data_IF_694227447210
#
_entry.id   IF_694227447210
#
_cell.length_a   1.000
_cell.length_b   1.000
_cell.length_c   1.000
_cell.angle_alpha   90.00
_cell.angle_beta   90.00
_cell.angle_gamma   90.00
#
_symmetry.space_group_name_H-M   'P 1'
#
loop_
_entity.id
_entity.type
_entity.pdbx_description
1 polymer ?
#
# COMPACT_ATOMS: atom_id res chain seq x y z
N UNK A 1 -25.00 -46.37 -17.92
CA UNK A 1 -25.51 -47.37 -17.37
C UNK A 1 -26.96 -47.98 -18.09
N UNK A 2 -27.26 -49.65 -17.43
CA UNK A 2 -28.45 -49.54 -18.34
C UNK A 2 -29.81 -48.93 -17.63
N UNK A 3 -31.03 -48.60 -18.63
CA UNK A 3 -31.79 -47.96 -18.11
C UNK A 3 -32.66 -48.65 -16.87
N UNK A 4 -32.94 -50.16 -16.71
CA UNK A 4 -33.75 -50.95 -15.92
C UNK A 4 -32.93 -50.35 -14.25
N UNK A 5 -31.60 -50.52 -14.29
CA UNK A 5 -30.82 -50.51 -13.40
C UNK A 5 -31.07 -48.68 -12.95
N UNK A 6 -31.21 -48.11 -13.71
CA UNK A 6 -30.98 -46.50 -13.60
C UNK A 6 -32.69 -46.01 -12.80
N UNK A 7 -33.66 -46.97 -13.84
CA UNK A 7 -35.06 -46.47 -13.33
C UNK A 7 -34.98 -47.13 -11.76
N UNK A 8 -34.69 -48.39 -11.50
CA UNK A 8 -34.59 -49.04 -10.04
C UNK A 8 -34.16 -48.14 -8.81
N UNK A 9 -33.12 -47.95 -9.35
CA UNK A 9 -31.67 -46.76 -8.26
C UNK A 9 -32.62 -45.26 -8.20
N UNK A 10 -33.85 -44.85 -9.24
CA UNK A 10 -34.17 -43.42 -9.18
C UNK A 10 -35.34 -43.79 -8.28
N UNK A 11 -36.33 -45.37 -8.35
CA UNK A 11 -37.70 -45.35 -7.70
C UNK A 11 -37.05 -45.45 -5.83
N UNK A 12 -35.93 -46.53 -5.88
CA UNK A 12 -35.82 -46.72 -4.39
C UNK A 12 -34.90 -45.20 -3.74
N UNK A 13 -34.25 -44.54 -4.31
CA UNK A 13 -34.33 -43.24 -3.90
C UNK A 13 -35.31 -42.32 -3.78
N UNK A 14 -36.19 -42.68 -4.38
CA UNK A 14 -37.62 -41.44 -4.55
C UNK A 14 -38.10 -42.32 -2.82
N UNK A 15 -38.03 -43.74 -2.63
CA UNK A 15 -38.78 -44.29 -1.42
C UNK A 15 -37.36 -43.64 -0.39
N UNK A 16 -36.38 -43.63 -0.30
CA UNK A 16 -35.83 -43.47 0.88
C UNK A 16 -35.89 -42.01 0.89
N UNK A 17 -36.24 -41.30 0.47
CA UNK A 17 -36.34 -39.67 0.43
C UNK A 17 -37.35 -39.59 1.19
N UNK A 18 -38.72 -40.13 0.68
CA UNK A 18 -39.97 -40.21 1.59
C UNK A 18 -39.88 -40.64 2.99
N UNK A 19 -39.09 -41.82 3.43
CA UNK A 19 -38.51 -42.24 4.13
C UNK A 19 -37.85 -41.86 5.64
N UNK A 20 -36.55 -40.75 5.02
CA UNK A 20 -35.75 -39.92 5.82
C UNK A 20 -35.92 -38.60 5.03
N UNK A 21 -36.52 -37.75 5.53
CA UNK A 21 -36.53 -35.86 4.48
C UNK A 21 -35.12 -35.46 4.86
N UNK A 22 -34.29 -35.53 5.83
CA UNK A 22 -32.96 -35.31 6.05
C UNK A 22 -32.22 -35.88 5.10
N UNK A 23 -32.28 -36.48 4.04
CA UNK A 23 -31.55 -36.85 3.17
C UNK A 23 -31.05 -35.80 2.11
N UNK A 24 -30.02 -35.11 1.91
CA UNK A 24 -29.89 -34.30 0.80
C UNK A 24 -29.39 -34.48 -0.47
N UNK A 25 -28.79 -35.53 -0.74
CA UNK A 25 -27.89 -36.16 -1.77
C UNK A 25 -28.65 -37.35 -1.82
N UNK A 26 -28.03 -38.13 -3.30
CA UNK A 26 -28.17 -39.40 -3.32
C UNK A 26 -27.08 -39.56 -4.75
N UNK A 27 -26.15 -39.98 -4.84
CA UNK A 27 -25.48 -40.30 -6.11
C UNK A 27 -24.74 -41.68 -6.40
N UNK A 28 -24.69 -41.29 -7.82
CA UNK A 28 -23.75 -42.91 -7.76
C UNK A 28 -22.36 -42.23 -8.34
N UNK A 29 -20.93 -42.81 -7.96
CA UNK A 29 -19.69 -42.65 -8.35
C UNK A 29 -19.13 -43.48 -8.71
N UNK A 30 -17.68 -43.25 -8.93
CA UNK A 30 -16.76 -44.38 -9.46
C UNK A 30 -16.96 -45.30 -10.64
N UNK A 31 -16.58 -46.33 -10.71
CA UNK A 31 -16.01 -47.05 -12.01
C UNK A 31 -17.43 -46.99 -12.63
N UNK A 32 -18.80 -47.48 -12.18
CA UNK A 32 -19.56 -47.53 -13.51
C UNK A 32 -20.09 -46.25 -13.86
N UNK A 33 -19.87 -44.73 -13.37
CA UNK A 33 -19.99 -43.74 -14.30
C UNK A 33 -18.92 -43.31 -14.89
N UNK A 34 -17.74 -43.84 -14.88
CA UNK A 34 -16.67 -43.65 -15.84
C UNK A 34 -16.88 -44.20 -17.31
N UNK A 35 -17.06 -45.80 -16.96
CA UNK A 35 -16.86 -46.54 -18.11
C UNK A 35 -17.88 -47.12 -18.79
N UNK A 36 -17.87 -46.17 -20.27
CA UNK A 36 -19.69 -46.92 -21.34
C UNK A 36 -19.96 -48.12 -20.67
N UNK A 37 -19.58 -49.13 -20.06
CA UNK A 37 -19.43 -50.29 -20.06
C UNK A 37 -20.59 -51.01 -19.10
N UNK A 38 -21.75 -51.41 -19.03
CA UNK A 38 -22.08 -52.41 -18.28
C UNK A 38 -21.39 -53.02 -17.39
N UNK A 39 -21.67 -52.07 -15.72
CA UNK A 39 -20.78 -52.76 -14.92
C UNK A 39 -21.99 -53.42 -14.02
N UNK A 40 -21.58 -54.36 -13.17
CA UNK A 40 -22.00 -54.95 -12.13
C UNK A 40 -21.69 -54.56 -11.01
N UNK A 41 -21.07 -53.70 -10.32
CA UNK A 41 -20.59 -52.86 -9.41
C UNK A 41 -21.25 -51.42 -9.53
N UNK A 42 -22.02 -50.66 -8.73
CA UNK A 42 -22.14 -49.58 -8.63
C UNK A 42 -22.06 -49.26 -7.02
N UNK A 43 -21.13 -48.41 -7.18
CA UNK A 43 -20.80 -47.30 -5.52
C UNK A 43 -22.28 -46.03 -5.62
N UNK A 44 -22.51 -45.74 -3.81
CA UNK A 44 -23.79 -45.32 -4.40
C UNK A 44 -23.32 -44.44 -2.82
N UNK A 45 -23.37 -42.78 -2.59
CA UNK A 45 -23.64 -42.29 -1.40
C UNK A 45 -24.74 -41.84 -1.12
N UNK A 46 -24.95 -41.53 0.03
CA UNK A 46 -25.83 -40.66 0.52
C UNK A 46 -25.48 -39.90 1.52
N UNK A 47 -26.10 -38.45 1.28
CA UNK A 47 -25.57 -37.15 2.29
C UNK A 47 -26.85 -37.04 3.17
N UNK A 48 -26.60 -36.80 4.58
CA UNK A 48 -27.80 -36.55 5.34
C UNK A 48 -27.80 -35.31 6.25
N UNK A 49 -28.68 -34.25 6.48
CA UNK A 49 -28.42 -33.50 7.21
C UNK A 49 -28.27 -33.45 8.54
N UNK A 50 -27.00 -33.76 9.12
CA UNK A 50 -26.88 -33.83 10.95
C UNK A 50 -27.05 -32.33 11.47
N UNK A 51 -27.49 -30.92 10.74
CA UNK A 51 -27.47 -29.61 11.14
C UNK A 51 -29.06 -29.36 11.60
N UNK A 52 -29.78 -30.28 11.05
CA UNK A 52 -31.11 -30.53 11.88
C UNK A 52 -31.42 -30.90 13.21
N UNK A 53 -32.30 -30.07 13.97
CA UNK A 53 -32.54 -30.62 15.01
C UNK A 53 -33.78 -32.07 15.08
N UNK A 54 -33.79 -32.18 14.31
CA UNK A 54 -34.64 -33.42 13.83
C UNK A 54 -33.35 -34.73 13.81
N UNK A 55 -32.86 -34.42 13.64
CA UNK A 55 -31.12 -35.21 13.65
C UNK A 55 -30.97 -36.47 14.52
N UNK A 56 -31.60 -37.37 14.45
CA UNK A 56 -30.34 -38.58 15.99
C UNK A 56 -29.66 -39.43 15.15
N UNK A 57 -28.72 -40.26 15.48
CA UNK A 57 -27.63 -41.02 15.46
C UNK A 57 -28.26 -42.75 14.98
N UNK A 58 -29.59 -42.38 15.28
CA UNK A 58 -30.39 -43.91 15.49
C UNK A 58 -30.83 -43.76 13.70
N UNK A 59 -30.88 -42.73 13.24
CA UNK A 59 -31.52 -42.65 11.53
C UNK A 59 -30.31 -42.96 10.98
N UNK A 60 -28.69 -42.55 10.96
CA UNK A 60 -27.68 -43.00 10.40
C UNK A 60 -27.95 -44.94 10.33
N UNK A 61 -27.94 -45.60 11.57
CA UNK A 61 -28.15 -46.67 11.51
C UNK A 61 -29.69 -47.58 10.70
N UNK A 62 -30.57 -46.96 11.03
CA UNK A 62 -31.85 -47.33 9.85
C UNK A 62 -31.32 -47.16 9.13
N UNK A 63 -31.36 -46.10 7.94
CA UNK A 63 -30.47 -45.85 6.98
C UNK A 63 -29.81 -46.98 6.10
N UNK A 64 -29.29 -46.83 7.09
CA UNK A 64 -28.05 -48.76 6.55
C UNK A 64 -28.49 -49.83 6.44
N UNK A 65 -29.01 -49.96 7.37
CA UNK A 65 -30.26 -51.59 7.40
C UNK A 65 -30.87 -51.11 5.97
N UNK A 66 -31.48 -50.30 5.61
CA UNK A 66 -32.41 -49.99 4.64
C UNK A 66 -31.53 -50.02 3.16
N UNK A 67 -30.31 -49.66 3.40
CA UNK A 67 -29.39 -49.71 2.58
C UNK A 67 -29.16 -51.04 1.70
N UNK A 68 -28.80 -51.81 3.10
CA UNK A 68 -28.57 -53.56 2.68
C UNK A 68 -29.54 -54.02 2.24
N UNK A 69 -30.74 -53.97 2.45
CA UNK A 69 -31.68 -54.67 1.82
C UNK A 69 -32.39 -54.06 0.50
N UNK A 70 -32.30 -52.87 -0.04
CA UNK A 70 -32.03 -52.48 -1.50
C UNK A 70 -31.00 -53.20 -2.18
N UNK A 71 -29.73 -53.45 -1.43
CA UNK A 71 -28.49 -53.76 -2.03
C UNK A 71 -29.01 -55.20 -2.69
N UNK A 72 -29.42 -55.70 -1.03
CA UNK A 72 -30.33 -57.34 -1.65
C UNK A 72 -31.11 -57.24 -2.59
N UNK A 73 -31.84 -56.78 -2.79
CA UNK A 73 -33.20 -56.75 -3.55
C UNK A 73 -32.80 -56.45 -4.75
N UNK A 74 -31.62 -55.57 -5.31
CA UNK A 74 -30.58 -55.09 -6.64
C UNK A 74 -30.36 -56.46 -6.67
N UNK A 75 -29.00 -57.09 -6.26
CA UNK A 75 -28.72 -58.90 -6.61
C UNK A 75 -29.82 -59.41 -6.87
N UNK A 76 -31.22 -59.72 -6.35
CA UNK A 76 -31.50 -60.60 -6.64
C UNK A 76 -32.29 -60.56 -7.57
N UNK A 77 -32.97 -59.27 -8.05
CA UNK A 77 -33.60 -58.89 -9.67
C UNK A 77 -33.01 -58.61 -10.57
N UNK A 78 -31.82 -57.78 -10.59
CA UNK A 78 -30.92 -57.31 -11.54
C UNK A 78 -29.36 -57.50 -11.51
N UNK A 79 -29.14 -59.05 -10.55
CA UNK A 79 -27.66 -59.59 -10.98
C UNK A 79 -26.72 -58.22 -10.49
N UNK A 80 -27.03 -57.15 -9.76
CA UNK A 80 -26.56 -56.33 -9.70
C UNK A 80 -25.64 -55.77 -8.45
N UNK A 81 -24.44 -55.85 -8.48
CA UNK A 81 -23.63 -55.58 -6.53
C UNK A 81 -24.01 -53.89 -6.53
N UNK A 82 -25.03 -53.66 -5.73
CA UNK A 82 -24.53 -51.74 -4.69
C UNK A 82 -24.02 -52.20 -3.69
N UNK A 83 -23.08 -51.27 -3.94
CA UNK A 83 -22.18 -50.60 -2.78
C UNK A 83 -22.64 -49.29 -2.01
N UNK A 84 -23.28 -49.43 -1.38
CA UNK A 84 -23.11 -48.52 -0.63
C UNK A 84 -22.18 -48.16 0.16
N UNK A 85 -21.55 -46.67 0.62
CA UNK A 85 -21.58 -45.99 1.75
C UNK A 85 -21.81 -45.93 2.61
N UNK A 86 -21.39 -45.77 4.07
CA UNK A 86 -22.32 -45.27 5.12
C UNK A 86 -21.89 -44.10 4.77
N UNK A 87 -23.94 -43.74 5.01
CA UNK A 87 -24.14 -42.39 4.79
C UNK A 87 -23.18 -41.61 5.86
N UNK A 88 -22.95 -40.18 4.90
CA UNK A 88 -22.19 -39.32 5.35
C UNK A 88 -23.68 -38.16 5.84
N UNK A 89 -23.05 -37.21 7.04
CA UNK A 89 -23.43 -36.68 7.37
C UNK A 89 -22.64 -35.20 6.59
N UNK A 90 -23.76 -34.33 6.55
CA UNK A 90 -23.16 -32.55 5.76
C UNK A 90 -22.24 -32.20 6.40
N UNK A 91 -22.11 -32.19 7.74
CA UNK A 91 -21.08 -31.54 8.49
C UNK A 91 -20.08 -32.06 8.12
N UNK A 92 -19.52 -33.37 8.14
CA UNK A 92 -18.42 -34.57 7.72
C UNK A 92 -18.36 -34.10 6.04
N UNK A 93 -19.17 -34.17 5.28
CA UNK A 93 -19.01 -34.05 4.36
C UNK A 93 -18.36 -32.96 3.41
N UNK A 94 -18.72 -31.84 3.99
CA UNK A 94 -17.87 -30.55 3.79
C UNK A 94 -17.32 -30.61 4.40
N UNK A 95 -16.67 -30.90 5.73
CA UNK A 95 -14.88 -31.12 6.05
C UNK A 95 -14.08 -31.91 5.22
N UNK A 96 -14.83 -33.25 4.77
CA UNK A 96 -13.66 -33.93 4.00
C UNK A 96 -13.96 -33.26 2.42
N UNK A 97 -14.82 -32.12 2.00
CA UNK A 97 -14.41 -31.64 0.51
C UNK A 97 -13.59 -30.40 0.81
N UNK A 98 -13.71 -29.45 2.23
CA UNK A 98 -12.80 -28.65 2.41
C UNK A 98 -11.00 -28.86 2.56
N UNK A 99 -10.99 -30.57 3.08
CA UNK A 99 -9.66 -30.95 3.22
C UNK A 99 -9.22 -31.52 1.98
N UNK A 100 -10.09 -31.86 1.07
CA UNK A 100 -9.69 -32.04 -0.39
C UNK A 100 -9.70 -33.94 -0.18
N UNK A 101 -10.02 -34.39 0.31
CA UNK A 101 -9.86 -35.91 0.61
C UNK A 101 -10.48 -36.54 -0.82
N UNK A 102 -9.40 -37.62 -1.56
CA UNK A 102 -8.97 -37.79 -2.91
C UNK A 102 -10.34 -38.71 -2.97
N UNK A 103 -10.93 -39.60 -2.41
CA UNK A 103 -12.24 -40.16 -2.71
C UNK A 103 -13.18 -39.19 -2.80
N UNK A 104 -13.48 -38.07 -1.53
CA UNK A 104 -14.90 -37.19 -1.71
C UNK A 104 -14.62 -36.59 -3.18
N UNK A 105 -13.22 -35.98 -3.23
CA UNK A 105 -13.35 -35.40 -4.57
C UNK A 105 -13.49 -36.09 -5.90
N UNK A 106 -12.81 -37.03 -5.99
CA UNK A 106 -13.18 -37.83 -6.88
C UNK A 106 -15.28 -38.38 -7.00
N UNK A 107 -15.54 -38.37 -6.44
CA UNK A 107 -17.02 -39.43 -5.98
C UNK A 107 -17.85 -37.86 -6.43
N UNK A 108 -17.52 -36.66 -6.10
CA UNK A 108 -18.16 -35.68 -6.84
C UNK A 108 -17.57 -35.41 -8.41
N UNK A 109 -16.58 -35.00 -8.71
CA UNK A 109 -16.10 -35.09 -10.55
C UNK A 109 -16.73 -36.13 -11.15
N UNK A 110 -16.70 -37.46 -10.47
CA UNK A 110 -17.89 -38.28 -11.38
C UNK A 110 -19.27 -38.76 -10.82
N UNK A 111 -19.93 -37.90 -10.14
CA UNK A 111 -21.33 -37.77 -9.42
C UNK A 111 -22.26 -38.33 -10.67
N UNK A 112 -22.84 -39.40 -10.59
CA UNK A 112 -24.27 -39.19 -11.33
C UNK A 112 -25.60 -39.55 -10.21
N UNK A 113 -25.86 -37.78 -10.20
CA UNK A 113 -26.89 -37.62 -9.25
C UNK A 113 -28.17 -38.14 -9.31
N UNK A 114 -28.73 -38.91 -8.70
CA UNK A 114 -30.10 -39.37 -7.74
C UNK A 114 -30.82 -38.70 -7.69
N UNK A 115 -30.03 -37.66 -6.65
CA UNK A 115 -31.09 -37.01 -6.03
C UNK A 115 -30.04 -35.63 -5.15
N UNK A 116 -30.45 -34.23 -5.83
CA UNK A 116 -29.77 -33.17 -4.92
C UNK A 116 -30.90 -32.15 -5.74
N UNK A 117 -31.24 -31.83 -4.71
CA UNK A 117 -32.70 -30.72 -4.82
C UNK A 117 -32.44 -29.09 -4.65
N UNK A 118 -31.20 -29.32 -4.02
CA UNK A 118 -30.14 -27.91 -4.00
C UNK A 118 -29.29 -27.78 -4.57
N UNK A 119 -28.95 -28.74 -5.83
CA UNK A 119 -27.91 -28.41 -6.82
C UNK A 119 -26.38 -28.54 -6.18
N UNK A 120 -25.81 -29.08 -4.79
CA UNK A 120 -24.80 -28.84 -4.65
C UNK A 120 -23.47 -29.34 -5.50
N UNK A 121 -23.61 -30.38 -5.58
CA UNK A 121 -22.85 -31.68 -6.29
C UNK A 121 -22.43 -30.48 -7.49
N UNK A 122 -23.50 -30.12 -8.57
CA UNK A 122 -22.99 -29.93 -10.07
C UNK A 122 -22.08 -28.48 -9.84
N UNK A 123 -22.04 -27.59 -8.92
CA UNK A 123 -21.15 -26.73 -8.63
C UNK A 123 -19.77 -27.00 -8.37
N UNK A 124 -20.11 -28.19 -7.41
CA UNK A 124 -19.04 -28.80 -6.45
C UNK A 124 -18.19 -29.26 -7.60
N UNK A 125 -18.62 -29.58 -8.60
CA UNK A 125 -17.39 -30.26 -9.82
C UNK A 125 -17.24 -29.16 -10.38
N UNK A 126 -17.52 -28.31 -10.82
CA UNK A 126 -17.14 -27.31 -11.80
C UNK A 126 -15.72 -26.11 -10.54
N UNK A 127 -16.05 -25.98 -9.17
CA UNK A 127 -15.35 -25.52 -8.63
C UNK A 127 -13.87 -26.53 -8.71
N UNK A 128 -14.04 -27.83 -8.08
CA UNK A 128 -12.18 -28.74 -8.62
C UNK A 128 -12.31 -28.41 -9.41
N UNK A 129 -13.01 -28.45 -10.89
CA UNK A 129 -12.19 -28.43 -12.24
C UNK A 129 -11.78 -27.03 -12.40
N UNK A 130 -11.63 -26.12 -11.28
CA UNK A 130 -10.85 -24.94 -11.66
C UNK A 130 -9.98 -24.94 -10.43
N UNK A 131 -9.96 -25.94 -9.62
CA UNK A 131 -8.56 -25.75 -8.81
C UNK A 131 -8.80 -24.95 -7.64
N UNK A 132 -10.42 -24.53 -7.13
CA UNK A 132 -10.67 -24.07 -6.09
C UNK A 132 -10.71 -24.71 -4.75
N UNK A 133 -10.69 -25.83 -4.72
CA UNK A 133 -10.81 -27.26 -3.49
C UNK A 133 -9.37 -27.34 -3.41
N UNK A 134 -8.84 -27.34 -2.02
CA UNK A 134 -7.39 -27.22 -1.84
C UNK A 134 -7.32 -29.30 -2.17
N UNK A 135 -6.56 -29.30 -1.69
CA UNK A 135 -5.97 -30.89 -1.89
C UNK A 135 -5.87 -31.93 -3.40
N UNK A 136 -6.39 -30.77 -4.14
CA UNK A 136 -6.53 -31.80 -5.76
C UNK A 136 -5.29 -30.93 -6.23
N UNK A 137 -5.23 -31.95 -7.63
CA UNK A 137 -4.52 -31.72 -8.39
C UNK A 137 -4.98 -30.56 -9.12
N UNK A 138 -5.63 -30.43 -9.41
CA UNK A 138 -6.25 -29.04 -10.40
C UNK A 138 -5.93 -27.88 -9.50
N UNK A 139 -5.91 -27.96 -8.01
CA UNK A 139 -5.05 -27.21 -7.34
C UNK A 139 -3.87 -26.93 -7.52
N UNK A 140 -3.13 -27.84 -7.39
CA UNK A 140 -1.58 -28.33 -7.71
C UNK A 140 -0.81 -27.35 -8.95
N UNK A 141 -2.25 -27.62 -10.01
CA UNK A 141 -1.39 -27.83 -11.14
C UNK A 141 -2.03 -25.90 -11.47
N UNK A 142 -2.82 -25.21 -10.70
CA UNK A 142 -3.31 -24.21 -10.78
C UNK A 142 -2.04 -23.17 -9.57
N UNK A 143 -1.49 -23.65 -8.75
CA UNK A 143 -0.64 -22.75 -8.10
C UNK A 143 0.84 -22.97 -8.89
N UNK A 144 1.06 -24.14 -9.92
CA UNK A 144 2.54 -24.13 -10.61
C UNK A 144 2.14 -23.30 -11.43
N UNK A 145 1.13 -23.15 -12.44
CA UNK A 145 0.87 -22.04 -13.31
C UNK A 145 0.82 -20.61 -12.98
N UNK A 146 0.35 -20.46 -12.05
CA UNK A 146 0.42 -18.65 -11.45
C UNK A 146 2.03 -18.57 -10.82
N UNK A 147 3.18 -19.41 -10.46
CA UNK A 147 4.20 -19.17 -10.26
C UNK A 147 5.27 -18.45 -11.16
N UNK A 148 5.29 -18.53 -12.63
CA UNK A 148 5.62 -17.61 -13.54
C UNK A 148 4.77 -16.23 -13.95
N UNK A 149 3.96 -15.89 -13.68
CA UNK A 149 3.21 -14.99 -13.52
C UNK A 149 3.87 -14.30 -12.47
N UNK A 150 3.74 -14.53 -10.82
CA UNK A 150 4.46 -13.81 -9.95
C UNK A 150 5.87 -13.36 -9.95
N UNK A 151 6.43 -14.63 -10.71
CA UNK A 151 8.16 -14.03 -10.64
C UNK A 151 7.76 -12.79 -12.07
N UNK A 152 7.54 -12.99 -13.59
CA UNK A 152 7.40 -11.83 -14.11
C UNK A 152 7.03 -11.19 -13.67
N UNK A 153 5.40 -10.80 -12.85
CA UNK A 153 5.25 -9.38 -11.80
C UNK A 153 6.60 -8.68 -10.89
N UNK A 154 7.08 -9.54 -10.31
CA UNK A 154 8.46 -9.24 -9.60
C UNK A 154 9.45 -8.45 -10.24
N UNK A 155 9.52 -8.95 -11.56
CA UNK A 155 10.64 -8.44 -12.76
C UNK A 155 9.79 -6.71 -12.89
N UNK A 156 8.76 -6.62 -13.56
CA UNK A 156 7.69 -5.70 -13.70
C UNK A 156 8.01 -4.57 -12.54
N UNK A 157 7.50 -4.77 -11.49
CA UNK A 157 8.16 -3.77 -10.33
C UNK A 157 9.68 -3.51 -10.00
N UNK A 158 10.51 -4.36 -10.40
CA UNK A 158 11.87 -4.31 -9.99
C UNK A 158 12.42 -3.25 -11.24
N UNK A 159 11.77 -3.29 -12.57
CA UNK A 159 11.97 -2.46 -13.71
C UNK A 159 11.15 -0.98 -13.35
N UNK A 160 9.54 -0.83 -13.48
CA UNK A 160 9.05 0.00 -13.83
C UNK A 160 8.61 0.92 -12.48
N UNK A 161 8.22 0.45 -11.22
CA UNK A 161 8.12 0.75 -9.91
C UNK A 161 9.10 1.28 -9.55
N UNK A 162 10.12 0.55 -9.22
CA UNK A 162 11.01 1.23 -8.42
C UNK A 162 11.95 2.31 -9.19
N UNK A 163 12.51 2.25 -9.94
CA UNK A 163 12.63 3.26 -10.83
C UNK A 163 12.24 4.09 -11.19
N UNK A 164 10.61 4.39 -11.30
CA UNK A 164 9.47 5.69 -10.93
C UNK A 164 9.55 5.89 -10.13
N UNK A 165 9.46 5.87 -8.31
CA UNK A 165 9.23 6.04 -7.62
C UNK A 165 10.67 6.76 -7.11
N UNK A 166 11.97 5.86 -7.30
CA UNK A 166 13.23 7.05 -7.14
C UNK A 166 13.41 7.86 -7.71
N UNK A 167 12.78 7.86 -9.56
CA UNK A 167 12.84 9.15 -10.64
C UNK A 167 12.12 10.75 -9.74
N UNK A 168 10.90 10.19 -8.88
CA UNK A 168 9.92 10.29 -8.41
C UNK A 168 10.48 11.55 -7.35
N UNK A 169 10.96 10.40 -6.55
CA UNK A 169 11.62 11.41 -5.39
C UNK A 169 13.00 12.07 -5.15
N UNK A 170 13.72 12.19 -6.26
CA UNK A 170 14.87 12.94 -6.41
C UNK A 170 13.81 14.05 -7.10
N UNK A 171 13.18 14.19 -8.25
CA UNK A 171 12.30 14.92 -8.49
C UNK A 171 11.83 16.06 -7.31
N UNK A 172 11.09 15.35 -6.82
CA UNK A 172 10.01 16.48 -5.78
C UNK A 172 11.10 16.92 -4.66
N UNK A 173 12.44 16.36 -4.45
CA UNK A 173 13.52 17.23 -3.71
C UNK A 173 14.26 18.21 -4.28
N UNK A 174 14.20 17.82 -5.46
CA UNK A 174 15.37 19.22 -6.53
C UNK A 174 13.94 20.07 -6.50
N UNK A 175 13.10 19.86 -6.84
CA UNK A 175 11.72 20.99 -7.14
C UNK A 175 11.68 21.85 -5.82
N UNK A 176 11.79 21.21 -4.79
CA UNK A 176 11.68 22.09 -3.03
C UNK A 176 12.42 22.76 -3.11
N UNK A 177 13.93 22.59 -3.13
CA UNK A 177 15.22 23.31 -3.43
C UNK A 177 15.11 24.86 -4.13
N UNK A 178 14.62 24.30 -5.70
CA UNK A 178 14.55 24.97 -6.20
C UNK A 178 13.32 25.95 -5.87
N UNK A 179 12.02 25.79 -5.71
CA UNK A 179 11.14 26.44 -4.91
C UNK A 179 11.89 27.28 -4.05
N UNK A 180 12.24 26.79 -2.65
CA UNK A 180 12.68 27.46 -1.64
C UNK A 180 13.29 28.88 -2.01
N UNK A 181 14.59 28.48 -3.55
CA UNK A 181 15.40 29.49 -4.00
C UNK A 181 14.82 30.40 -5.10
N UNK A 182 13.33 30.52 -5.03
CA UNK A 182 12.64 31.17 -5.96
C UNK A 182 12.49 30.95 -7.44
N UNK A 183 12.81 29.78 -7.93
CA UNK A 183 12.59 28.94 -9.30
C UNK A 183 11.50 28.23 -8.93
N UNK A 184 10.88 28.52 -10.20
CA UNK A 184 9.97 27.93 -10.40
C UNK A 184 9.80 26.49 -11.10
N UNK A 185 9.41 25.25 -10.21
CA UNK A 185 9.63 23.99 -9.98
C UNK A 185 9.63 23.24 -11.35
N UNK A 186 10.90 22.94 -12.08
CA UNK A 186 10.62 22.47 -13.62
C UNK A 186 10.61 21.17 -13.52
N UNK A 187 10.31 20.99 -15.08
CA UNK A 187 10.27 19.34 -15.17
C UNK A 187 11.64 18.47 -14.92
N UNK A 188 11.41 17.24 -14.78
CA UNK A 188 12.26 16.13 -14.29
C UNK A 188 13.60 16.57 -15.50
N UNK A 189 13.22 16.40 -16.57
CA UNK A 189 14.87 16.65 -17.85
C UNK A 189 15.35 17.96 -17.54
N UNK A 190 14.80 18.94 -17.07
CA UNK A 190 15.29 20.40 -17.14
C UNK A 190 16.12 20.77 -15.87
N UNK A 191 15.90 19.46 -14.56
CA UNK A 191 16.20 19.47 -13.25
C UNK A 191 17.77 19.67 -13.44
N UNK A 192 18.50 19.09 -14.18
CA UNK A 192 19.93 18.93 -14.00
C UNK A 192 20.24 20.69 -14.64
N UNK A 193 19.95 21.19 -15.50
CA UNK A 193 20.22 22.43 -15.92
C UNK A 193 19.83 23.79 -14.95
N UNK A 194 18.87 23.47 -14.43
CA UNK A 194 18.40 24.63 -13.31
C UNK A 194 19.46 24.56 -11.98
N UNK A 195 19.73 23.35 -11.67
CA UNK A 195 20.64 22.67 -10.55
C UNK A 195 22.10 23.58 -10.90
N UNK A 196 22.53 22.96 -11.93
CA UNK A 196 23.70 23.58 -12.36
C UNK A 196 23.86 25.15 -12.39
N UNK A 197 22.96 25.94 -12.82
CA UNK A 197 22.78 26.85 -13.33
C UNK A 197 22.80 27.89 -11.85
N UNK A 198 22.40 27.22 -10.85
CA UNK A 198 21.83 28.11 -9.31
C UNK A 198 22.75 27.59 -8.42
N UNK A 199 23.09 26.30 -8.43
CA UNK A 199 23.87 25.92 -7.33
C UNK A 199 25.56 25.47 -7.16
N UNK A 200 25.75 25.10 -8.55
CA UNK A 200 26.57 24.42 -9.13
C UNK A 200 27.47 25.11 -9.67
N UNK A 201 27.49 26.31 -10.07
CA UNK A 201 28.58 27.52 -10.82
C UNK A 201 28.35 28.40 -9.31
N UNK A 202 27.65 28.23 -8.24
CA UNK A 202 27.68 29.38 -7.19
C UNK A 202 28.67 28.32 -6.05
N UNK A 203 29.25 27.07 -6.83
CA UNK A 203 29.85 26.31 -5.43
C UNK A 203 28.72 25.77 -4.86
N UNK A 204 27.55 25.86 -4.32
CA UNK A 204 26.81 25.09 -3.31
C UNK A 204 26.67 23.98 -3.59
N UNK A 205 26.98 23.20 -4.94
CA UNK A 205 26.61 21.92 -5.32
C UNK A 205 27.56 21.68 -5.70
N UNK A 206 27.74 20.15 -5.83
CA UNK A 206 28.77 19.57 -6.73
C UNK A 206 28.38 18.76 -7.69
N UNK A 207 28.98 18.94 -8.96
CA UNK A 207 28.54 18.27 -10.23
C UNK A 207 28.05 16.99 -9.77
N UNK A 208 28.92 15.80 -9.54
CA UNK A 208 28.40 15.00 -9.00
C UNK A 208 27.30 14.75 -8.69
N UNK A 209 26.99 15.59 -7.86
CA UNK A 209 25.60 15.19 -7.28
C UNK A 209 24.49 15.18 -8.51
N UNK A 210 24.97 16.12 -9.51
CA UNK A 210 23.58 16.70 -10.84
C UNK A 210 23.75 15.12 -11.27
N UNK A 211 25.15 14.33 -12.10
CA UNK A 211 25.14 12.85 -12.52
C UNK A 211 24.31 12.27 -12.21
N UNK A 212 24.26 12.15 -10.49
CA UNK A 212 23.17 11.24 -10.09
C UNK A 212 21.89 11.08 -10.70
N UNK A 213 21.16 12.50 -10.88
CA UNK A 213 19.89 12.59 -10.81
C UNK A 213 19.60 12.01 -12.79
N UNK A 214 20.91 12.56 -13.38
CA UNK A 214 20.71 12.33 -14.87
C UNK A 214 20.80 10.94 -14.80
N UNK A 215 21.45 9.89 -14.17
CA UNK A 215 21.78 8.69 -14.32
C UNK A 215 20.75 7.91 -14.25
N UNK A 216 19.39 8.39 -12.80
CA UNK A 216 18.21 7.93 -12.56
C UNK A 216 17.66 8.00 -13.78
N UNK A 217 17.39 9.28 -14.04
CA UNK A 217 16.49 9.69 -15.13
C UNK A 217 16.58 9.02 -16.67
N UNK A 218 17.59 9.07 -16.62
CA UNK A 218 18.21 8.16 -18.37
C UNK A 218 17.71 6.55 -18.00
N UNK A 219 17.87 6.44 -17.11
CA UNK A 219 17.09 4.53 -16.89
C UNK A 219 16.01 4.61 -16.89
N UNK A 220 15.24 5.45 -16.43
CA UNK A 220 13.96 5.60 -16.49
C UNK A 220 13.65 5.81 -17.49
N UNK A 221 13.77 6.64 -18.46
CA UNK A 221 13.26 7.28 -19.56
C UNK A 221 13.75 6.41 -20.83
N UNK A 222 14.77 5.52 -20.50
CA UNK A 222 14.66 4.13 -21.72
C UNK A 222 13.66 3.11 -21.24
N UNK A 223 13.63 3.05 -19.66
CA UNK A 223 12.75 1.75 -19.28
C UNK A 223 11.37 2.67 -19.75
N UNK A 224 10.84 3.75 -20.34
CA UNK A 224 9.66 4.31 -20.59
C UNK A 224 9.16 3.95 -22.38
N UNK A 225 10.27 4.54 -22.83
CA UNK A 225 10.26 3.83 -24.26
C UNK A 225 10.66 2.49 -24.49
N UNK A 226 10.77 1.14 -23.22
CA UNK A 226 11.14 0.12 -23.59
C UNK A 226 12.51 -0.28 -24.34
N UNK A 227 13.21 0.57 -24.29
CA UNK A 227 14.82 0.14 -24.71
C UNK A 227 15.37 -0.42 -23.43
N UNK A 228 15.18 -0.48 -22.70
CA UNK A 228 15.75 -1.23 -20.97
C UNK A 228 14.21 -1.91 -20.59
N UNK A 229 14.34 -3.60 -20.75
CA UNK A 229 13.06 -4.39 -20.76
C UNK A 229 13.42 -5.42 -19.68
N UNK A 230 14.77 -5.40 -19.19
CA UNK A 230 15.66 -5.96 -17.77
C UNK A 230 16.54 -4.81 -16.79
N UNK A 231 16.78 -5.26 -15.68
CA UNK A 231 17.91 -4.92 -14.90
C UNK A 231 18.21 -5.79 -14.51
N UNK A 232 19.69 -5.84 -13.90
CA UNK A 232 20.28 -6.93 -13.03
C UNK A 232 20.14 -6.25 -11.54
N UNK A 233 20.41 -6.84 -10.14
CA UNK A 233 20.39 -6.72 -9.28
C UNK A 233 20.95 -5.53 -8.68
N UNK A 234 22.39 -5.62 -9.26
CA UNK A 234 23.33 -4.38 -8.98
C UNK A 234 23.48 -3.03 -9.68
N UNK A 235 22.20 -3.05 -11.02
CA UNK A 235 22.12 -2.10 -11.35
C UNK A 235 21.00 -0.95 -10.65
N UNK A 236 19.78 -2.30 -9.97
CA UNK A 236 19.01 -1.75 -9.19
C UNK A 236 19.54 -1.05 -7.56
N UNK A 237 20.53 -1.87 -7.26
CA UNK A 237 20.60 -1.36 -5.89
C UNK A 237 22.02 0.05 -6.07
N UNK A 238 22.56 0.05 -7.46
CA UNK A 238 23.27 1.32 -7.85
C UNK A 238 22.46 2.80 -8.15
N UNK A 239 20.72 2.26 -8.42
CA UNK A 239 19.81 3.00 -8.76
C UNK A 239 19.69 3.93 -7.18
N UNK A 240 19.19 3.03 -6.20
CA UNK A 240 18.67 2.98 -5.30
C UNK A 240 20.15 4.15 -4.58
N UNK A 241 21.09 3.65 -4.40
CA UNK A 241 22.04 4.70 -4.50
C UNK A 241 22.46 5.98 -4.52
N UNK A 242 22.36 6.34 -5.45
CA UNK A 242 22.09 7.51 -6.23
C UNK A 242 21.28 8.23 -5.58
N UNK A 243 20.09 7.67 -6.03
CA UNK A 243 18.89 8.22 -5.37
C UNK A 243 18.89 8.56 -4.07
N UNK A 244 19.49 8.00 -2.77
CA UNK A 244 19.36 8.41 -1.56
C UNK A 244 20.52 9.66 -1.49
N UNK A 245 21.61 9.61 -1.92
CA UNK A 245 22.88 10.36 -2.34
C UNK A 245 22.69 11.66 -2.54
N UNK A 246 21.85 11.50 -3.53
CA UNK A 246 21.22 12.88 -4.06
C UNK A 246 19.91 13.50 -3.26
N UNK A 247 19.43 12.59 -2.71
CA UNK A 247 18.27 12.96 -1.75
C UNK A 247 18.97 13.90 -0.43
N UNK A 248 19.80 13.16 0.06
CA UNK A 248 20.72 13.59 1.29
C UNK A 248 21.23 15.26 0.45
N UNK A 249 21.53 14.94 -0.49
CA UNK A 249 22.54 16.28 -0.88
C UNK A 249 21.69 17.66 -0.73
N UNK A 250 20.48 17.09 -1.45
CA UNK A 250 19.24 18.61 -1.40
C UNK A 250 18.87 18.54 -0.18
N UNK A 251 18.62 17.71 0.85
CA UNK A 251 18.00 18.48 2.08
C UNK A 251 19.08 18.99 2.78
N UNK A 252 20.46 18.63 2.49
CA UNK A 252 21.50 19.37 3.39
C UNK A 252 21.68 20.79 2.06
N UNK A 253 21.17 21.17 1.52
CA UNK A 253 21.44 22.56 0.53
C UNK A 253 19.97 23.34 0.86
N UNK A 254 19.28 22.27 0.70
CA UNK A 254 18.18 23.27 1.62
C UNK A 254 17.89 24.16 3.15
N UNK A 255 18.88 22.82 3.89
CA UNK A 255 19.19 23.49 5.31
C UNK A 255 20.11 24.82 5.45
N UNK A 256 21.25 24.66 4.36
CA UNK A 256 22.01 26.01 3.96
C UNK A 256 21.50 27.04 3.30
N UNK A 257 20.61 26.86 2.59
CA UNK A 257 20.08 28.04 2.27
C UNK A 257 18.96 28.47 3.47
N UNK A 258 18.34 27.95 4.00
CA UNK A 258 17.41 28.37 4.87
C UNK A 258 17.87 28.79 5.90
N UNK A 259 19.33 28.74 6.32
CA UNK A 259 20.08 29.25 7.42
C UNK A 259 20.61 30.75 6.95
N UNK A 260 20.96 30.16 5.66
CA UNK A 260 21.20 31.83 5.20
C UNK A 260 20.05 32.62 4.85
N UNK A 261 18.78 32.38 4.43
CA UNK A 261 17.47 33.31 4.84
C UNK A 261 17.15 33.72 5.89
N UNK A 262 17.72 32.97 6.94
CA UNK A 262 17.11 33.72 8.10
C UNK A 262 18.26 34.59 9.13
N UNK A 263 19.69 33.99 8.43
CA UNK A 263 20.59 35.22 8.37
C UNK A 263 20.75 36.61 7.56
N UNK A 264 20.24 36.47 6.70
CA UNK A 264 19.47 37.38 6.11
C UNK A 264 18.86 38.32 6.35
N UNK A 265 17.67 37.72 7.15
CA UNK A 265 16.27 38.67 7.65
C UNK A 265 16.77 39.25 8.86
N UNK A 266 17.72 38.78 9.45
CA UNK A 266 18.24 39.04 11.22
C UNK A 266 18.94 40.25 10.58
N UNK A 267 20.14 40.25 9.50
CA UNK A 267 21.10 41.20 9.24
C UNK A 267 19.83 42.86 8.70
N UNK A 268 19.22 42.33 7.77
CA UNK A 268 18.53 43.56 7.18
C UNK A 268 17.55 43.87 7.89
N UNK A 269 16.92 43.06 8.69
CA UNK A 269 15.91 43.88 9.90
C UNK A 269 16.76 44.70 11.29
N UNK A 270 17.87 44.17 11.54
CA UNK A 270 18.91 45.28 11.98
C UNK A 270 19.68 45.96 11.58
N UNK A 271 19.78 46.31 10.36
CA UNK A 271 20.70 47.46 9.78
C UNK A 271 19.14 48.32 9.44
N UNK A 272 17.62 48.02 9.24
CA UNK A 272 17.03 48.28 9.07
C UNK A 272 16.62 49.10 10.12
N UNK A 273 16.68 48.92 11.54
CA UNK A 273 16.13 49.36 13.03
C UNK A 273 17.57 49.92 13.48
N UNK A 274 18.66 49.86 13.17
CA UNK A 274 19.90 51.16 13.44
C UNK A 274 19.68 52.10 12.63
N UNK A 275 19.15 51.89 11.30
CA UNK A 275 19.42 53.08 10.16
C UNK A 275 17.58 54.26 10.74
N UNK A 276 16.31 53.63 11.50
CA UNK A 276 15.63 54.25 12.18
C UNK A 276 16.01 54.78 13.45
N UNK A 277 16.93 54.13 14.08
CA UNK A 277 17.07 54.78 15.32
C UNK A 277 18.14 56.49 14.98
N UNK A 278 19.15 55.82 14.08
CA UNK A 278 20.04 56.64 13.77
C UNK A 278 19.52 58.23 13.41
N UNK A 279 18.14 58.06 12.93
CA UNK A 279 17.31 58.94 12.18
C UNK A 279 16.62 59.57 13.10
N UNK A 280 15.92 59.05 14.04
CA UNK A 280 14.73 59.23 15.14
C UNK A 280 15.79 60.32 15.88
N UNK A 281 16.84 59.35 16.44
CA UNK A 281 17.69 60.30 18.01
C UNK A 281 19.11 61.11 17.47
N UNK A 282 19.27 61.22 15.69
CA UNK A 282 20.21 62.23 15.31
C UNK A 282 21.70 61.77 15.55
N UNK A 283 21.70 60.00 15.45
CA UNK A 283 23.37 59.44 15.97
C UNK A 283 23.92 59.45 14.58
N UNK A 284 25.05 59.75 14.57
CA UNK A 284 25.97 59.45 13.55
C UNK A 284 26.48 57.99 13.19
N UNK A 285 26.10 57.18 13.73
CA UNK A 285 26.29 55.66 14.02
C UNK A 285 26.23 54.68 14.77
N UNK A 286 24.77 54.43 15.43
CA UNK A 286 24.42 54.04 16.32
C UNK A 286 24.23 52.36 15.98
N UNK A 287 24.71 51.66 17.12
CA UNK A 287 24.11 50.20 17.85
C UNK A 287 23.20 49.67 18.45
N UNK A 288 22.46 48.70 18.23
CA UNK A 288 21.69 48.36 19.14
C UNK A 288 21.87 48.43 20.39
N UNK A 289 22.74 49.07 21.11
CA UNK A 289 23.45 48.68 22.57
C UNK A 289 22.57 49.20 23.60
N UNK A 290 22.86 49.13 24.77
CA UNK A 290 22.20 49.66 25.83
C UNK A 290 21.83 51.02 26.19
N UNK A 291 22.81 51.88 25.67
CA UNK A 291 23.34 53.68 25.65
C UNK A 291 21.98 53.62 24.41
N UNK A 292 21.93 53.07 23.31
CA UNK A 292 20.90 53.63 22.50
C UNK A 292 19.57 53.13 22.73
N UNK A 293 19.20 52.25 23.37
CA UNK A 293 18.20 51.39 23.67
C UNK A 293 17.87 52.55 24.88
N UNK A 294 18.45 52.99 25.99
CA UNK A 294 18.07 53.74 26.78
C UNK A 294 17.35 55.68 26.60
N UNK A 295 18.44 55.76 25.58
CA UNK A 295 17.78 56.84 24.70
C UNK A 295 16.65 57.12 24.15
N UNK A 296 16.40 55.68 23.48
CA UNK A 296 15.20 55.75 22.38
C UNK A 296 13.85 55.20 23.47
N UNK A 297 14.35 54.74 24.58
CA UNK A 297 13.27 54.64 25.61
C UNK A 297 12.89 55.95 25.90
N UNK A 298 14.18 56.28 26.30
CA UNK A 298 13.61 58.21 27.08
C UNK A 298 12.75 59.04 26.36
N UNK A 299 13.04 59.09 25.10
CA UNK A 299 12.93 59.92 23.66
C UNK A 299 11.10 59.46 23.51
N UNK A 300 11.02 58.16 23.09
CA UNK A 300 9.88 57.92 22.61
C UNK A 300 8.87 56.82 23.24
N UNK A 301 9.51 56.27 24.15
CA UNK A 301 8.16 55.47 24.70
C UNK A 301 7.64 56.27 26.29
N UNK A 302 8.82 56.36 26.68
CA UNK A 302 8.23 56.99 28.23
C UNK A 302 7.45 58.65 27.84
N UNK A 303 7.72 59.03 26.98
CA UNK A 303 6.77 60.31 25.97
C UNK A 303 5.96 59.50 25.69
N UNK A 304 5.46 58.22 25.79
CA UNK A 304 3.83 57.66 24.89
C UNK A 304 4.05 57.48 23.39
N UNK A 305 4.94 58.32 23.16
CA UNK A 305 5.09 58.20 21.06
C UNK A 305 4.90 56.99 20.45
N UNK A 306 5.59 55.70 21.56
CA UNK A 306 6.03 54.49 20.54
C UNK A 306 5.63 53.45 22.03
N UNK A 307 4.68 52.58 21.59
CA UNK A 307 4.90 51.19 22.31
C UNK A 307 5.85 50.63 22.72
N UNK A 308 6.26 50.18 24.07
CA UNK A 308 7.14 49.65 25.17
C UNK A 308 7.21 47.93 24.36
N UNK A 309 6.19 47.70 23.49
CA UNK A 309 6.65 46.15 22.74
C UNK A 309 7.69 46.85 21.76
N UNK A 310 7.79 48.13 20.99
CA UNK A 310 8.97 48.01 20.22
C UNK A 310 10.32 48.44 20.95
N UNK A 311 10.32 48.73 21.84
CA UNK A 311 11.82 48.69 22.65
C UNK A 311 11.87 47.12 23.25
N UNK A 312 11.33 46.52 22.97
CA UNK A 312 11.53 45.47 23.41
C UNK A 312 12.05 44.59 22.42
N UNK A 313 11.08 44.61 21.36
CA UNK A 313 11.92 43.89 20.16
C UNK A 313 13.01 44.65 19.48
N UNK A 314 13.58 45.88 19.52
CA UNK A 314 14.28 46.36 19.38
C UNK A 314 15.82 45.71 20.42
N UNK A 315 15.69 45.38 21.16
CA UNK A 315 16.32 44.71 22.38
C UNK A 315 16.42 43.48 21.81
N UNK A 316 15.82 42.53 21.75
CA UNK A 316 15.53 41.20 20.87
C UNK A 316 16.34 41.16 19.64
N UNK A 317 16.43 42.24 18.82
CA UNK A 317 16.86 41.89 17.58
C UNK A 317 18.14 42.20 17.70
N UNK A 318 18.68 42.85 18.85
CA UNK A 318 19.91 43.20 19.19
C UNK A 318 21.05 41.88 19.49
N UNK A 319 19.95 40.95 20.41
CA UNK A 319 20.38 39.28 20.98
C UNK A 319 20.66 38.55 19.67
N UNK A 320 19.56 38.81 18.83
CA UNK A 320 19.47 38.26 17.41
C UNK A 320 20.60 38.22 16.60
N UNK A 321 20.97 39.42 16.61
CA UNK A 321 21.79 39.64 15.70
C UNK A 321 23.58 38.96 16.24
N UNK A 322 23.65 39.14 17.42
CA UNK A 322 24.45 38.32 18.30
C UNK A 322 24.91 36.89 17.96
N UNK A 323 23.67 36.24 18.24
CA UNK A 323 23.65 35.36 18.15
C UNK A 323 23.89 34.49 17.17
N UNK A 324 23.20 35.28 15.60
CA UNK A 324 23.35 34.60 14.57
C UNK A 324 25.16 34.89 14.14
N UNK A 325 25.79 35.70 14.82
CA UNK A 325 27.26 36.00 14.44
C UNK A 325 28.15 35.24 15.48
N UNK A 326 28.02 34.22 16.22
CA UNK A 326 28.19 33.36 16.86
C UNK A 326 27.64 32.34 16.29
N UNK A 327 27.05 31.67 15.15
CA UNK A 327 26.39 30.69 14.79
C UNK A 327 25.17 30.12 15.54
N UNK A 328 24.51 30.53 15.94
CA UNK A 328 23.90 30.12 17.03
C UNK A 328 22.29 30.50 16.89
N UNK A 329 22.07 30.37 16.19
CA UNK A 329 20.40 30.36 14.76
C UNK A 329 19.44 29.34 15.77
N UNK A 330 19.55 28.42 15.88
CA UNK A 330 18.80 27.68 16.52
C UNK A 330 18.01 28.02 17.84
N UNK A 331 18.97 28.96 18.62
CA UNK A 331 18.74 29.44 19.72
C UNK A 331 17.83 30.58 19.33
N UNK A 332 17.37 30.72 18.30
CA UNK A 332 16.64 31.85 17.93
C UNK A 332 15.05 31.45 17.55
N UNK A 333 14.17 31.94 18.13
CA UNK A 333 12.94 31.53 17.68
C UNK A 333 12.59 31.74 16.44
N UNK A 334 11.86 31.39 15.52
CA UNK A 334 11.28 31.78 14.00
C UNK A 334 10.56 33.11 13.95
N UNK A 335 9.50 32.58 14.89
CA UNK A 335 8.72 33.77 14.87
C UNK A 335 9.11 34.66 15.20
N UNK A 336 10.16 35.05 15.84
CA UNK A 336 10.79 36.39 16.12
C UNK A 336 11.35 36.65 14.90
N UNK A 337 12.50 36.29 14.03
CA UNK A 337 13.19 36.77 13.11
C UNK A 337 11.89 37.29 12.15
N UNK A 338 11.23 36.45 11.99
CA UNK A 338 10.21 36.67 10.81
C UNK A 338 9.08 38.08 11.51
N UNK A 339 9.15 38.16 12.23
CA UNK A 339 8.06 38.81 12.82
C UNK A 339 8.76 40.87 13.37
N UNK A 340 10.65 40.69 13.12
CA UNK A 340 11.70 41.71 12.95
C UNK A 340 11.53 42.49 11.92
N UNK A 341 11.01 41.80 10.77
CA UNK A 341 10.65 42.30 9.80
C UNK A 341 9.78 43.29 9.34
N UNK A 342 8.08 42.67 10.16
CA UNK A 342 7.10 43.53 10.51
C UNK A 342 7.14 44.72 11.13
N UNK A 343 8.08 44.49 12.16
CA UNK A 343 7.79 45.29 13.57
C UNK A 343 9.21 47.03 12.60
N UNK A 344 9.93 46.40 12.39
CA UNK A 344 11.07 47.31 11.56
C UNK A 344 9.93 48.27 10.92
N UNK A 345 9.50 47.84 9.79
CA UNK A 345 8.65 48.33 8.90
C UNK A 345 7.50 48.90 9.41
N UNK A 346 6.92 48.77 10.31
CA UNK A 346 6.06 49.37 10.61
C UNK A 346 6.46 50.63 11.96
N UNK A 347 7.52 50.19 12.47
CA UNK A 347 8.36 51.20 13.49
C UNK A 347 8.73 52.80 12.30
N UNK A 348 9.41 51.87 11.05
CA UNK A 348 9.80 53.32 10.50
C UNK A 348 8.72 53.84 9.85
N UNK A 349 7.18 53.24 9.66
CA UNK A 349 6.48 54.02 9.03
C UNK A 349 5.26 54.99 10.14
N UNK A 350 5.39 54.46 11.39
CA UNK A 350 5.20 55.16 12.58
C UNK A 350 6.02 56.61 12.69
N UNK A 351 7.41 56.44 12.99
CA UNK A 351 8.35 57.53 12.74
C UNK A 351 8.33 58.67 11.49
N UNK A 352 7.94 58.26 10.58
CA UNK A 352 7.60 58.98 9.46
C UNK A 352 6.63 59.97 9.25
N UNK A 353 5.33 59.07 9.63
CA UNK A 353 4.35 59.89 9.46
C UNK A 353 3.97 61.04 10.17
N UNK A 354 5.20 61.50 11.45
CA UNK A 354 5.23 62.53 12.48
C UNK A 354 6.14 63.27 12.10
N UNK A 355 6.69 63.02 11.06
CA UNK A 355 7.47 63.45 10.23
C UNK A 355 7.24 65.35 9.25
N UNK A 356 6.03 64.70 9.03
CA UNK A 356 4.78 66.22 8.59
C UNK A 356 4.28 66.53 9.32
#
# INVERSE_FOLDING_TARGET
>A
MNKRVLSFLENKSSQLIKKYHLIKAIFIYGSSVKKKRVTTDIDLVVIVDDTSEEFKDSILNWLENDLKIIAEEAYKKLKINLHFQSPKTLSLWWDSLRSGEPWVVNAVKEAWILYDPSDYITPLKSLIKQGRIAGTREKAEALIERAPFRYKEALRIMLEEITEELLSAMTETAQAVLMFFRVAPPAAKDIPKELRKNFVRTGMLKEGVVEYFEYVYEIADKIAHREITKLSGKEIKKLLNRAVLFIDKMDDLFSVLETTKKKNIIEDSYKKAINICKKALKLKEPELNSEVLKKFKKEFVDSGLISQDYLYILKKLGKMKELAEKGKLEEIPERDIYSSMIYTRKLEEILKKRKR
#
